data_IF_062253062618
#
_entry.id   IF_062253062618
#
_cell.length_a   1.000
_cell.length_b   1.000
_cell.length_c   1.000
_cell.angle_alpha   90.00
_cell.angle_beta   90.00
_cell.angle_gamma   90.00
#
_symmetry.space_group_name_H-M   'P 1'
#
loop_
_entity.id
_entity.type
_entity.pdbx_description
1 polymer ?
#
# COMPACT_ATOMS: atom_id res chain seq x y z
N UNK A 1 -30.23 1.12 -17.88
CA UNK A 1 -29.16 0.83 -18.80
C UNK A 1 -28.49 -0.38 -18.14
N UNK A 2 -28.09 -1.38 -18.90
CA UNK A 2 -27.73 -2.71 -18.27
C UNK A 2 -25.74 -2.37 -18.19
N UNK A 3 -24.92 -1.97 -16.85
CA UNK A 3 -23.83 -1.75 -17.15
C UNK A 3 -22.91 -2.38 -18.08
N UNK A 4 -22.17 -1.95 -18.49
CA UNK A 4 -21.06 -2.56 -19.41
C UNK A 4 -20.13 -4.09 -18.62
N UNK A 5 -20.53 -4.92 -19.19
CA UNK A 5 -19.41 -6.27 -18.46
C UNK A 5 -18.21 -6.63 -19.88
N UNK A 6 -17.40 -6.71 -19.64
CA UNK A 6 -16.20 -7.77 -20.23
C UNK A 6 -16.38 -9.36 -20.30
N UNK A 7 -15.87 -10.21 -20.80
CA UNK A 7 -15.59 -11.57 -20.62
C UNK A 7 -14.22 -11.81 -20.90
N UNK A 8 -13.37 -12.35 -19.97
CA UNK A 8 -12.01 -12.53 -19.97
C UNK A 8 -11.66 -13.70 -19.60
N UNK A 9 -10.34 -14.68 -20.27
CA UNK A 9 -10.45 -15.33 -19.57
C UNK A 9 -9.75 -15.88 -18.14
N UNK A 10 -9.92 -17.14 -17.09
CA UNK A 10 -9.73 -16.98 -16.26
C UNK A 10 -8.67 -16.61 -15.78
N UNK A 11 -7.76 -17.75 -16.06
CA UNK A 11 -5.97 -18.27 -16.57
C UNK A 11 -5.12 -16.60 -16.65
N UNK A 12 -5.72 -15.62 -17.47
CA UNK A 12 -5.27 -14.90 -18.06
C UNK A 12 -5.21 -13.51 -16.57
N UNK A 13 -6.45 -13.51 -16.16
CA UNK A 13 -6.90 -12.61 -14.81
C UNK A 13 -6.47 -12.77 -13.82
N UNK A 14 -6.12 -14.22 -13.46
CA UNK A 14 -5.35 -14.66 -12.11
C UNK A 14 -3.79 -14.17 -12.31
N UNK A 15 -3.12 -14.18 -13.78
CA UNK A 15 -1.93 -14.14 -13.82
C UNK A 15 -1.81 -12.40 -13.78
N UNK A 16 -2.76 -11.59 -14.29
CA UNK A 16 -2.52 -10.22 -13.99
C UNK A 16 -2.80 -9.86 -12.26
N UNK A 17 -3.61 -10.30 -11.60
CA UNK A 17 -3.73 -10.65 -10.27
C UNK A 17 -2.50 -10.98 -9.49
N UNK A 18 -1.81 -12.01 -9.98
CA UNK A 18 -0.50 -12.40 -9.16
C UNK A 18 0.72 -11.51 -8.89
N UNK A 19 0.82 -11.18 -10.79
CA UNK A 19 1.92 -9.72 -11.22
C UNK A 19 1.36 -8.46 -10.12
N UNK A 20 0.16 -7.91 -10.06
CA UNK A 20 -0.14 -7.13 -9.20
C UNK A 20 0.38 -7.13 -7.68
N UNK A 21 0.04 -8.33 -7.42
CA UNK A 21 -0.10 -8.48 -5.69
C UNK A 21 1.72 -8.49 -5.98
N UNK A 22 2.61 -9.40 -6.41
CA UNK A 22 3.98 -9.29 -6.32
C UNK A 22 4.09 -7.95 -6.44
N UNK A 23 4.41 -7.09 -7.34
CA UNK A 23 4.52 -5.51 -6.82
C UNK A 23 4.17 -4.86 -6.04
N UNK A 24 2.81 -4.98 -5.67
CA UNK A 24 2.34 -3.95 -4.30
C UNK A 24 2.91 -4.71 -3.20
N UNK A 25 3.41 -6.19 -2.92
CA UNK A 25 4.52 -6.61 -1.78
C UNK A 25 5.43 -6.14 -1.51
N UNK A 26 6.30 -5.91 -3.06
CA UNK A 26 7.92 -5.40 -3.43
C UNK A 26 7.67 -4.08 -2.85
N UNK A 27 6.81 -2.99 -3.49
CA UNK A 27 6.19 -1.26 -2.81
C UNK A 27 6.32 -1.38 -1.66
N UNK A 28 5.12 -2.48 -0.89
CA UNK A 28 4.87 -2.13 0.87
C UNK A 28 5.86 -1.93 1.63
N UNK A 29 7.05 -3.15 0.91
CA UNK A 29 8.50 -3.84 1.33
C UNK A 29 9.66 -2.59 1.65
N UNK A 30 9.16 -1.43 0.52
CA UNK A 30 10.21 -0.71 0.11
C UNK A 30 9.92 0.70 1.27
N UNK A 31 8.68 0.90 1.12
CA UNK A 31 7.87 2.12 2.05
C UNK A 31 7.80 1.62 3.12
N UNK A 32 7.96 0.89 4.01
CA UNK A 32 7.83 0.03 5.02
C UNK A 32 9.67 0.04 5.45
N UNK A 33 10.46 0.07 4.70
CA UNK A 33 12.23 0.49 5.02
C UNK A 33 11.80 1.78 5.30
N UNK A 34 11.79 3.15 4.17
CA UNK A 34 11.38 4.01 4.01
C UNK A 34 10.80 4.94 5.44
N UNK A 35 9.64 4.22 5.55
CA UNK A 35 9.36 4.78 6.89
C UNK A 35 9.99 4.44 8.46
N UNK A 36 10.57 2.97 8.74
CA UNK A 36 11.00 2.59 9.32
C UNK A 36 12.45 3.76 9.32
N UNK A 37 13.33 3.98 8.60
CA UNK A 37 14.28 4.86 8.50
C UNK A 37 13.99 6.70 8.82
N UNK A 38 12.80 7.05 8.67
CA UNK A 38 12.43 8.39 8.94
C UNK A 38 12.20 8.62 10.57
N UNK A 39 11.53 7.63 10.86
CA UNK A 39 11.19 7.35 11.91
C UNK A 39 12.01 7.26 13.30
N UNK A 40 13.50 6.21 12.47
CA UNK A 40 15.21 6.90 13.73
C UNK A 40 15.64 8.20 12.98
N UNK A 41 15.33 8.49 12.32
CA UNK A 41 16.03 9.83 11.73
C UNK A 41 15.03 11.00 12.82
N UNK A 42 13.52 10.97 13.03
CA UNK A 42 13.15 11.90 13.98
C UNK A 42 13.41 11.39 15.14
N UNK A 43 13.33 10.01 15.63
CA UNK A 43 13.41 10.59 17.01
C UNK A 43 14.98 10.68 17.52
N UNK A 44 15.89 10.27 16.76
CA UNK A 44 17.79 10.76 16.85
C UNK A 44 17.63 12.30 17.05
N UNK A 45 16.85 13.15 15.61
CA UNK A 45 16.56 14.84 15.89
C UNK A 45 15.77 15.24 17.49
N UNK A 46 15.13 14.35 17.86
CA UNK A 46 14.58 14.48 19.04
C UNK A 46 15.36 14.23 20.48
N UNK A 47 15.93 13.14 20.20
CA UNK A 47 16.85 13.40 21.26
C UNK A 47 18.25 14.27 21.23
N UNK A 48 18.55 14.91 20.14
CA UNK A 48 19.46 15.62 19.93
C UNK A 48 19.01 17.06 20.20
N UNK A 49 18.04 17.19 20.31
CA UNK A 49 17.01 18.97 20.98
C UNK A 49 17.13 18.27 22.49
N UNK A 50 16.65 17.41 23.00
CA UNK A 50 16.41 17.24 23.72
C UNK A 50 18.21 17.15 25.08
N UNK A 51 18.74 16.71 24.43
CA UNK A 51 20.29 16.81 24.69
C UNK A 51 20.91 17.98 25.38
N UNK A 52 20.57 18.87 24.11
CA UNK A 52 20.92 20.17 24.05
C UNK A 52 20.14 20.92 24.82
N UNK A 53 19.09 21.09 25.61
CA UNK A 53 18.17 21.19 26.34
C UNK A 53 18.89 21.01 27.67
N UNK A 54 18.96 19.79 27.81
CA UNK A 54 19.21 19.09 29.54
C UNK A 54 20.49 19.97 29.78
N UNK A 55 21.43 20.21 28.85
CA UNK A 55 23.12 20.94 28.46
C UNK A 55 22.95 22.31 29.22
N UNK A 56 21.66 22.93 28.58
CA UNK A 56 21.35 24.36 28.52
C UNK A 56 20.50 24.46 30.05
N UNK A 57 20.09 23.39 30.65
CA UNK A 57 19.23 23.80 31.74
C UNK A 57 18.14 24.29 31.47
N UNK A 58 17.23 23.90 30.38
CA UNK A 58 15.69 24.09 29.98
C UNK A 58 14.68 23.24 29.52
N UNK A 59 13.89 22.83 29.79
CA UNK A 59 12.67 21.98 29.70
C UNK A 59 11.96 22.47 28.43
N UNK A 60 12.29 23.18 27.48
CA UNK A 60 11.09 23.87 26.40
C UNK A 60 11.10 22.71 25.13
N UNK A 61 11.87 21.67 25.62
CA UNK A 61 11.63 20.72 24.10
C UNK A 61 10.55 19.95 24.31
N UNK A 62 9.71 19.84 23.54
CA UNK A 62 8.16 19.01 23.33
C UNK A 62 8.61 17.61 22.21
N UNK A 63 8.16 16.51 22.77
CA UNK A 63 8.43 15.19 21.58
C UNK A 63 7.43 14.51 21.16
N UNK A 64 6.83 14.64 20.04
CA UNK A 64 5.87 14.31 19.10
C UNK A 64 6.78 13.63 17.69
N UNK A 65 6.02 12.36 17.61
CA UNK A 65 6.38 11.46 16.18
C UNK A 65 5.28 11.42 15.77
N UNK A 66 4.28 12.20 14.49
CA UNK A 66 3.43 12.17 13.77
C UNK A 66 4.28 11.73 12.55
N UNK A 67 3.82 10.32 12.44
CA UNK A 67 4.38 9.28 11.31
C UNK A 67 3.23 8.36 10.82
N UNK A 68 2.69 8.15 9.80
CA UNK A 68 1.69 7.75 9.21
C UNK A 68 2.43 5.82 8.69
N UNK A 69 2.29 5.22 9.60
CA UNK A 69 2.36 3.44 9.17
C UNK A 69 1.93 3.24 8.07
N UNK A 70 3.14 2.66 6.97
CA UNK A 70 2.32 1.74 5.78
C UNK A 70 1.31 0.84 5.94
N UNK A 71 0.47 0.34 5.40
CA UNK A 71 -0.41 -0.85 5.32
C UNK A 71 -0.15 -1.73 3.99
N UNK A 72 -0.55 -3.11 4.54
CA UNK A 72 -0.54 -3.84 3.34
C UNK A 72 -1.80 -4.50 2.83
N UNK A 73 -2.09 -4.00 1.73
CA UNK A 73 -3.55 -4.55 1.09
C UNK A 73 -3.16 -5.96 0.46
N UNK A 74 -1.93 -6.54 0.77
CA UNK A 74 -1.91 -7.93 -0.06
C UNK A 74 -3.05 -9.00 0.45
N UNK A 75 -4.05 -8.55 1.26
CA UNK A 75 -4.78 -9.86 1.12
C UNK A 75 -6.40 -9.45 0.40
N UNK A 76 -6.16 -8.36 -0.06
CA UNK A 76 -7.46 -8.19 -0.67
C UNK A 76 -7.07 -8.59 -2.33
N UNK A 77 -5.83 -9.00 -2.62
CA UNK A 77 -5.45 -9.40 -3.70
C UNK A 77 -5.35 -10.93 -3.22
N UNK A 78 -5.45 -11.39 -2.56
CA UNK A 78 -5.16 -12.79 -2.05
C UNK A 78 -6.52 -13.42 -2.05
N UNK A 79 -8.06 -12.50 -1.70
CA UNK A 79 -9.08 -13.14 -1.34
C UNK A 79 -9.79 -13.14 -2.82
N UNK A 80 -9.44 -11.98 -3.47
CA UNK A 80 -9.47 -12.13 -5.15
C UNK A 80 -9.07 -13.10 -6.58
N UNK A 81 -7.85 -13.39 -6.00
CA UNK A 81 -6.83 -14.62 -6.71
C UNK A 81 -7.54 -16.26 -5.78
N UNK A 82 -7.93 -16.23 -4.93
CA UNK A 82 -8.75 -17.16 -4.15
C UNK A 82 -10.07 -17.94 -4.95
N UNK A 83 -10.87 -16.51 -5.15
CA UNK A 83 -12.47 -16.18 -5.22
C UNK A 83 -12.02 -17.12 -6.99
N UNK A 84 -11.14 -16.25 -8.14
CA UNK A 84 -10.50 -16.55 -9.49
C UNK A 84 -10.87 -17.81 -9.71
N UNK A 85 -9.34 -18.49 -8.37
CA UNK A 85 -9.11 -20.17 -8.74
C UNK A 85 -9.91 -20.88 -8.46
N UNK A 86 -10.63 -20.66 -7.33
CA UNK A 86 -12.23 -21.79 -7.24
C UNK A 86 -13.55 -21.22 -8.47
N UNK A 87 -12.77 -20.58 -9.33
CA UNK A 87 -13.96 -20.44 -10.26
C UNK A 87 -14.38 -21.43 -11.84
N UNK A 88 -15.39 -22.25 -11.76
CA UNK A 88 -15.49 -23.55 -12.19
C UNK A 88 -15.04 -23.13 -13.75
N UNK A 89 -15.73 -21.68 -14.25
CA UNK A 89 -15.65 -21.36 -15.95
C UNK A 89 -14.15 -21.26 -16.14
N UNK A 90 -13.69 -21.51 -17.37
CA UNK A 90 -12.68 -20.87 -18.12
C UNK A 90 -12.49 -19.21 -18.28
N UNK A 91 -13.77 -18.80 -18.40
CA UNK A 91 -13.49 -17.61 -18.43
C UNK A 91 -14.42 -17.00 -17.23
N UNK A 92 -14.65 -15.86 -17.26
CA UNK A 92 -15.16 -14.66 -16.44
C UNK A 92 -15.65 -14.02 -16.59
N UNK A 93 -17.10 -13.62 -16.49
CA UNK A 93 -17.58 -11.98 -16.43
C UNK A 93 -17.23 -10.99 -15.43
N UNK A 94 -16.65 -9.88 -15.89
CA UNK A 94 -16.02 -8.68 -15.19
C UNK A 94 -17.37 -7.65 -15.17
N UNK A 95 -17.75 -6.76 -14.34
CA UNK A 95 -18.37 -5.58 -14.35
C UNK A 95 -17.48 -4.46 -14.36
N UNK A 96 -17.41 -2.70 -14.83
CA UNK A 96 -16.44 -2.15 -14.97
C UNK A 96 -15.90 -1.61 -13.47
N UNK A 97 -16.78 -1.73 -12.23
CA UNK A 97 -15.81 -2.21 -11.02
C UNK A 97 -14.58 -3.30 -10.81
N UNK A 98 -14.95 -4.08 -10.72
CA UNK A 98 -14.09 -5.53 -11.05
C UNK A 98 -12.84 -5.60 -12.28
N UNK A 99 -13.37 -4.93 -13.35
CA UNK A 99 -12.08 -4.42 -14.69
C UNK A 99 -11.36 -3.41 -13.79
N UNK A 100 -11.54 -2.42 -13.48
CA UNK A 100 -11.19 -1.28 -12.98
C UNK A 100 -9.74 -1.58 -11.93
N UNK A 101 -10.61 -2.59 -10.93
CA UNK A 101 -9.84 -3.02 -10.49
C UNK A 101 -8.78 -3.88 -10.42
N UNK A 102 -9.49 -5.22 -10.89
CA UNK A 102 -8.48 -6.45 -11.13
C UNK A 102 -7.87 -6.26 -12.52
N UNK A 103 -7.53 -5.40 -13.29
CA UNK A 103 -6.93 -5.43 -14.89
C UNK A 103 -6.55 -4.26 -14.49
N UNK A 104 -7.10 -2.86 -14.24
CA UNK A 104 -6.36 -1.75 -14.24
C UNK A 104 -5.21 -1.46 -12.94
N UNK A 105 -5.48 -2.72 -11.85
CA UNK A 105 -5.14 -2.46 -10.47
C UNK A 105 -5.40 -1.32 -9.84
N UNK A 106 -6.60 -0.46 -10.02
CA UNK A 106 -7.43 0.68 -9.43
C UNK A 106 -8.00 0.01 -8.34
N UNK A 107 -7.36 -0.14 -7.05
CA UNK A 107 -8.33 -0.61 -5.59
C UNK A 107 -8.20 0.99 -4.95
N UNK A 108 -9.29 0.59 -4.19
CA UNK A 108 -10.10 1.81 -3.83
C UNK A 108 -8.71 2.54 -2.47
N UNK A 109 -7.59 1.99 -2.33
CA UNK A 109 -6.82 2.27 -1.30
C UNK A 109 -5.66 3.18 -1.95
N UNK A 110 -5.72 2.69 -3.44
CA UNK A 110 -4.01 2.91 -4.59
C UNK A 110 -3.53 4.42 -3.95
N UNK A 111 -4.73 4.90 -4.23
CA UNK A 111 -4.15 6.75 -3.93
C UNK A 111 -4.03 7.03 -2.87
N UNK A 112 -4.16 6.55 -1.37
CA UNK A 112 -3.76 6.48 -0.22
C UNK A 112 -2.24 6.30 -0.16
N UNK A 113 -2.34 4.96 -0.81
CA UNK A 113 -1.19 4.50 -0.72
C UNK A 113 0.18 5.24 -1.68
N UNK A 114 -0.35 5.48 -2.88
CA UNK A 114 0.51 6.15 -3.38
C UNK A 114 1.49 7.80 -3.04
N UNK A 115 0.44 8.22 -2.16
CA UNK A 115 0.45 9.67 -1.45
C UNK A 115 1.08 9.60 -0.15
N UNK A 116 1.30 8.40 0.61
CA UNK A 116 1.91 7.89 1.58
C UNK A 116 3.29 7.39 0.79
N UNK A 117 3.77 6.83 -0.27
CA UNK A 117 4.68 6.47 -0.85
C UNK A 117 5.51 7.91 -1.08
N UNK A 118 4.88 8.53 -1.39
CA UNK A 118 5.71 10.04 -2.04
C UNK A 118 6.17 10.41 -1.32
N UNK A 119 5.53 10.30 0.46
CA UNK A 119 5.98 10.98 1.50
C UNK A 119 7.31 10.73 2.37
N UNK A 120 7.40 9.47 1.65
CA UNK A 120 8.90 8.82 2.65
C UNK A 120 9.56 8.82 1.04
N UNK A 121 9.63 8.81 0.13
CA UNK A 121 10.78 7.46 -0.84
C UNK A 121 10.97 9.32 -1.88
N UNK A 122 10.23 10.16 -1.65
CA UNK A 122 10.49 11.90 -2.28
C UNK A 122 11.89 12.14 -1.94
#
# INVERSE_FOLDING_TARGET
>A
MNPLSITMQRDELLTILEVNREKHVSDYQQLSRAYQQAALRTLHEHLARISGDVTAGRHSTHVQVHLAPPTSFADQYDRAIGMIKHHLHSTIVLDERQYDRYVQDNWGWKQEFAALTTSYLA
#
